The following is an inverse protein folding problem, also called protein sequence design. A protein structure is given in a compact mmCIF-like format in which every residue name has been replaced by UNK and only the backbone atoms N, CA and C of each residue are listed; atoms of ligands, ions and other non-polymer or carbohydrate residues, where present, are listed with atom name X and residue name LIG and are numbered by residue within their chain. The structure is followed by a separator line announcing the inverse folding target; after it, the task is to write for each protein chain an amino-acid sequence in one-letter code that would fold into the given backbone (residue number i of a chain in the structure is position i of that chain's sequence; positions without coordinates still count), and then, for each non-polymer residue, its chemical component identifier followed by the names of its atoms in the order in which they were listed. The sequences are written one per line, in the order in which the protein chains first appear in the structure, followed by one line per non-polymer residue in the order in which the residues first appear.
data_IF_973862179610
#
_entry.id   IF_973862179610
#
_cell.length_a   1.000
_cell.length_b   1.000
_cell.length_c   1.000
_cell.angle_alpha   90.00
_cell.angle_beta   90.00
_cell.angle_gamma   90.00
#
_symmetry.space_group_name_H-M   'P 1'
#
loop_
_entity.id
_entity.type
_entity.pdbx_description
1 polymer ?
#
# COMPACT_ATOMS: atom_id res chain seq x y z
N UNK A 1 25.27 6.51 -0.66
CA UNK A 1 24.48 5.36 -0.28
C UNK A 1 23.14 6.28 -0.05
N UNK A 2 22.17 6.53 -0.43
CA UNK A 2 21.05 7.19 -0.04
C UNK A 2 20.39 7.01 1.17
N UNK A 3 20.37 7.93 1.49
CA UNK A 3 19.64 8.25 2.89
C UNK A 3 18.27 9.00 3.20
N UNK A 4 17.22 8.14 3.31
CA UNK A 4 16.09 8.84 3.89
C UNK A 4 15.86 8.59 5.17
N UNK A 5 15.46 9.87 6.10
CA UNK A 5 15.13 10.03 7.29
C UNK A 5 13.71 9.23 7.92
N UNK A 6 13.96 8.36 9.15
CA UNK A 6 12.67 7.78 9.68
C UNK A 6 11.57 8.65 9.62
N UNK A 7 11.58 10.04 9.29
CA UNK A 7 10.51 11.03 9.42
C UNK A 7 10.00 10.34 7.89
N UNK A 8 10.52 11.15 6.94
CA UNK A 8 10.32 10.72 5.62
C UNK A 8 9.43 9.48 5.39
N UNK A 9 10.03 8.32 5.85
CA UNK A 9 9.87 6.67 5.28
C UNK A 9 8.20 6.78 6.73
N UNK A 10 8.09 7.28 7.49
CA UNK A 10 6.75 7.32 8.11
C UNK A 10 5.93 8.09 7.77
N UNK A 11 6.68 9.13 6.99
CA UNK A 11 5.61 9.63 6.25
C UNK A 11 4.64 9.17 4.83
N UNK A 12 5.61 8.88 4.23
CA UNK A 12 5.26 8.02 3.19
C UNK A 12 4.46 6.70 3.75
N UNK A 13 4.72 6.12 4.92
CA UNK A 13 3.85 5.13 5.07
C UNK A 13 2.59 5.09 5.88
N UNK A 14 2.31 6.26 6.22
CA UNK A 14 1.62 6.13 7.14
C UNK A 14 0.26 7.81 6.78
N UNK A 15 0.86 8.34 5.56
CA UNK A 15 0.22 9.67 5.43
C UNK A 15 -0.60 9.66 4.05
N UNK A 16 -0.02 8.83 3.31
CA UNK A 16 -0.65 7.88 1.74
C UNK A 16 -1.81 7.50 1.91
N UNK A 17 -3.27 7.75 1.86
CA UNK A 17 -4.30 6.80 2.02
C UNK A 17 -3.81 5.48 1.50
N UNK A 18 -3.89 4.59 1.64
CA UNK A 18 -3.99 3.10 1.06
C UNK A 18 -4.91 2.29 0.19
N UNK A 19 -6.47 2.70 0.59
CA UNK A 19 -7.14 2.94 -0.44
C UNK A 19 -7.04 3.24 -1.84
N UNK A 20 -6.69 4.56 -1.61
CA UNK A 20 -6.54 5.45 -2.72
C UNK A 20 -5.10 5.07 -3.43
N UNK A 21 -3.97 4.60 -2.93
CA UNK A 21 -2.64 4.06 -3.53
C UNK A 21 -3.36 2.60 -4.19
N UNK A 22 -4.36 1.95 -3.60
CA UNK A 22 -4.72 0.58 -4.21
C UNK A 22 -5.18 0.91 -5.17
N UNK A 23 -6.52 1.68 -5.34
CA UNK A 23 -7.49 1.21 -5.96
C UNK A 23 -6.78 1.97 -7.25
N UNK A 24 -6.42 3.54 -7.25
CA UNK A 24 -6.09 4.66 -8.30
C UNK A 24 -4.44 4.82 -8.57
N UNK A 25 -3.28 4.47 -8.28
CA UNK A 25 -2.56 4.12 -8.59
C UNK A 25 -2.23 2.70 -8.47
N UNK A 26 -1.93 1.90 -7.79
CA UNK A 26 -1.85 0.61 -8.21
C UNK A 26 -2.64 -0.22 -9.09
N UNK A 27 -4.10 0.11 -9.44
CA UNK A 27 -5.33 -0.01 -10.14
C UNK A 27 -5.55 -1.67 -9.66
N UNK A 28 -5.69 -1.80 -8.65
CA UNK A 28 -5.80 -3.35 -8.30
C UNK A 28 -7.36 -3.26 -8.50
N UNK A 29 -7.55 -4.71 -8.78
CA UNK A 29 -9.45 -4.77 -7.85
C UNK A 29 -9.46 -5.09 -6.85
N UNK A 30 -10.25 -4.09 -6.98
CA UNK A 30 -10.67 -3.73 -5.28
C UNK A 30 -12.69 -3.70 -5.40
N UNK A 31 -13.63 -4.05 -4.47
CA UNK A 31 -14.89 -3.64 -4.23
C UNK A 31 -15.19 -3.70 -2.54
N UNK A 32 -16.34 -3.33 -2.60
CA UNK A 32 -16.60 -3.12 -1.22
C UNK A 32 -17.36 -4.54 -1.26
N UNK A 33 -17.30 -5.13 0.31
CA UNK A 33 -18.36 -6.35 0.61
C UNK A 33 -18.13 -6.30 2.20
N UNK A 34 -19.26 -6.39 2.71
CA UNK A 34 -19.69 -6.84 3.97
C UNK A 34 -19.48 -5.13 4.58
N UNK A 35 -19.67 -3.90 4.03
CA UNK A 35 -18.91 -2.66 4.44
C UNK A 35 -17.89 -2.61 4.65
N UNK A 36 -16.70 -3.73 4.20
CA UNK A 36 -14.92 -3.22 3.98
C UNK A 36 -14.66 -3.34 2.55
N UNK A 37 -13.96 -2.59 2.32
CA UNK A 37 -12.79 -1.83 1.55
C UNK A 37 -12.09 -3.84 1.53
N UNK A 38 -12.43 -4.61 0.00
CA UNK A 38 -12.07 -5.71 -0.28
C UNK A 38 -10.47 -5.16 -1.34
N UNK A 39 -9.72 -5.61 -1.67
CA UNK A 39 -8.80 -5.78 -2.39
C UNK A 39 -7.75 -7.19 -3.29
N UNK A 40 -7.63 -7.44 -4.57
CA UNK A 40 -7.32 -8.16 -5.09
C UNK A 40 -5.84 -8.54 -4.05
N UNK A 41 -5.53 -9.57 -3.23
CA UNK A 41 -4.05 -9.61 -3.13
C UNK A 41 -3.23 -9.80 -3.98
N UNK A 42 -1.91 -9.36 -4.11
CA UNK A 42 -1.08 -9.57 -5.35
C UNK A 42 0.20 -10.61 -4.69
N UNK A 43 -0.11 -11.22 -3.36
CA UNK A 43 0.90 -12.47 -3.42
C UNK A 43 0.41 -13.97 -3.41
N UNK A 44 -1.48 -13.77 -3.47
CA UNK A 44 -2.10 -14.95 -3.26
C UNK A 44 -3.64 -14.75 -4.28
N UNK A 45 -3.49 -13.80 -5.22
CA UNK A 45 -4.75 -13.69 -5.74
C UNK A 45 -6.58 -13.68 -5.28
N UNK A 46 -6.21 -13.56 -3.95
CA UNK A 46 -7.50 -13.62 -3.09
C UNK A 46 -8.40 -12.52 -2.63
N UNK A 47 -9.67 -12.05 -2.08
CA UNK A 47 -9.96 -11.10 -2.13
C UNK A 47 -10.04 -11.21 -0.48
N UNK A 48 -9.81 -11.83 0.59
CA UNK A 48 -9.87 -12.51 2.25
C UNK A 48 -8.68 -11.36 2.23
N UNK A 49 -8.99 -9.85 2.22
CA UNK A 49 -8.08 -8.57 2.48
C UNK A 49 -9.03 -7.69 3.53
N UNK A 50 -8.53 -6.48 4.10
CA UNK A 50 -9.06 -5.62 4.35
C UNK A 50 -7.71 -4.46 4.47
N UNK A 51 -8.51 -3.13 4.74
CA UNK A 51 -7.82 -1.67 4.95
C UNK A 51 -8.19 -1.61 6.32
N UNK A 52 -7.56 -0.79 7.40
CA UNK A 52 -8.07 0.08 8.28
C UNK A 52 -7.33 1.26 8.68
N UNK A 53 -7.99 2.23 7.97
CA UNK A 53 -7.62 3.66 7.62
C UNK A 53 -7.23 4.21 9.15
N UNK A 54 -7.77 3.80 10.73
CA UNK A 54 -6.87 3.98 12.00
C UNK A 54 -5.47 4.06 11.97
N UNK A 55 -4.79 2.96 11.18
CA UNK A 55 -3.52 2.53 11.17
C UNK A 55 -3.10 2.63 9.82
N UNK A 56 -3.51 2.98 8.68
CA UNK A 56 -3.60 2.82 7.38
C UNK A 56 -2.38 1.88 6.99
N UNK A 57 -3.33 0.81 7.15
CA UNK A 57 -2.17 -0.57 6.82
C UNK A 57 -3.34 -1.51 6.12
N UNK A 58 -3.08 -2.06 4.31
CA UNK A 58 -3.92 -3.20 4.37
C UNK A 58 -3.27 -4.57 4.94
N UNK A 59 -4.12 -5.81 5.11
CA UNK A 59 -4.03 -7.09 5.13
C UNK A 59 -4.34 -7.88 4.29
N UNK A 60 -3.72 -9.02 4.48
CA UNK A 60 -4.62 -10.28 3.89
C UNK A 60 -4.34 -11.21 4.80
N UNK A 61 -6.05 -11.35 4.79
CA UNK A 61 -5.87 -12.58 6.02
C UNK A 61 -5.23 -13.98 5.69
N UNK A 62 -5.36 -14.55 4.56
CA UNK A 62 -4.92 -15.46 3.76
C UNK A 62 -3.53 -15.80 3.81
N UNK A 63 -2.89 -14.68 3.84
CA UNK A 63 -1.51 -14.74 3.87
C UNK A 63 -1.07 -14.65 5.01
N UNK A 64 -1.71 -13.85 6.14
CA UNK A 64 -1.41 -13.96 7.20
C UNK A 64 -0.20 -12.13 7.28
N UNK A 65 -0.01 -11.57 6.48
CA UNK A 65 0.67 -10.35 6.42
C UNK A 65 -0.25 -8.64 5.74
N UNK A 66 0.47 -8.00 6.47
CA UNK A 66 0.14 -6.73 6.54
C UNK A 66 1.08 -5.96 5.81
N UNK A 67 0.56 -4.88 4.98
CA UNK A 67 1.17 -4.02 4.30
C UNK A 67 0.67 -2.51 4.43
N UNK A 68 1.68 -1.64 4.78
CA UNK A 68 1.68 -0.63 4.67
C UNK A 68 1.56 -0.09 2.98
N UNK A 69 2.42 1.59 3.05
CA UNK A 69 1.84 1.81 1.16
C UNK A 69 3.34 1.15 0.38
N UNK A 70 4.49 1.81 1.39
CA UNK A 70 5.84 1.12 0.66
C UNK A 70 5.76 -0.87 0.34
N UNK A 71 4.98 -1.29 1.17
CA UNK A 71 4.73 -2.83 1.37
C UNK A 71 4.24 -3.13 0.31
N UNK A 72 2.78 -1.96 -0.24
CA UNK A 72 2.18 -2.58 -1.32
C UNK A 72 2.80 -2.69 -2.75
N UNK A 73 3.64 -1.06 -2.95
CA UNK A 73 4.31 -0.88 -4.12
C UNK A 73 5.13 -1.63 -4.36
N UNK A 74 6.35 -1.51 -3.48
CA UNK A 74 7.26 -3.26 -3.58
C UNK A 74 6.47 -4.44 -4.08
N UNK A 75 5.72 -4.91 -3.56
CA UNK A 75 5.03 -6.10 -3.80
C UNK A 75 4.23 -6.25 -5.66
N UNK A 76 3.56 -4.81 -5.59
CA UNK A 76 2.65 -5.09 -6.82
C UNK A 76 3.92 -4.38 -8.05
N UNK A 77 4.71 -3.92 -7.83
CA UNK A 77 5.71 -3.29 -8.70
C UNK A 77 7.01 -4.09 -8.76
N UNK A 78 7.23 -4.83 -8.44
CA UNK A 78 8.19 -5.87 -8.20
C UNK A 78 9.72 -4.88 -8.31
N UNK A 79 9.66 -3.55 -7.35
CA UNK A 79 10.37 -2.49 -6.90
C UNK A 79 11.49 -2.70 -6.68
N UNK A 80 12.84 -2.30 -5.91
CA UNK A 80 13.63 -1.56 -4.96
C UNK A 80 12.93 -0.94 -4.12
N UNK A 81 13.44 -0.82 -2.74
CA UNK A 81 13.08 -0.17 -1.43
C UNK A 81 13.19 1.57 -1.93
N UNK A 82 14.83 1.72 -2.85
CA UNK A 82 14.92 3.22 -3.13
C UNK A 82 13.72 3.57 -3.97
N UNK A 83 13.78 2.73 -4.99
CA UNK A 83 12.62 2.95 -6.45
C UNK A 83 11.30 3.09 -5.48
N UNK A 84 10.65 2.36 -4.74
CA UNK A 84 9.46 2.39 -4.70
C UNK A 84 9.61 3.92 -3.29
N UNK A 85 10.58 4.27 -2.75
CA UNK A 85 10.18 5.60 -1.63
C UNK A 85 10.55 6.68 -2.91
N UNK A 86 11.34 6.82 -3.89
CA UNK A 86 11.01 7.83 -4.70
C UNK A 86 9.61 7.61 -5.56
N UNK A 87 8.99 6.66 -6.08
CA UNK A 87 8.16 6.62 -6.41
C UNK A 87 6.47 7.78 -5.79
N UNK A 88 7.01 7.05 -4.50
CA UNK A 88 5.78 7.87 -3.24
C UNK A 88 6.05 8.81 -2.99
N UNK A 89 7.39 9.16 -2.84
CA UNK A 89 7.51 10.51 -3.13
C UNK A 89 6.78 11.38 -3.68
N UNK A 90 7.14 10.87 -5.07
CA UNK A 90 5.99 11.87 -6.84
C UNK A 90 5.24 11.75 -6.49
N UNK A 91 4.80 10.69 -6.10
CA UNK A 91 3.19 10.28 -5.82
C UNK A 91 2.55 11.30 -4.72
N UNK A 92 3.49 11.44 -3.68
CA UNK A 92 1.98 11.74 -2.66
C UNK A 92 2.59 13.67 -2.89
N UNK A 93 3.40 14.17 -3.84
CA UNK A 93 3.02 15.72 -4.48
C UNK A 93 2.14 15.58 -5.19
N UNK A 94 1.52 14.84 -5.80
CA UNK A 94 0.26 15.03 -6.67
C UNK A 94 -1.36 14.63 -6.21
N UNK A 95 -1.06 14.39 -4.98
CA UNK A 95 -2.51 14.38 -3.97
C UNK A 95 -2.57 15.14 -2.96
#
# INVERSE_FOLDING_TARGET
MKRFTQNELFELRNHIPINALIQERLNLPAKISEGQFRFLCPLCGEFQTATNPKTNLARCFRCEKNFNTIDMVMTCENSSFVETVHTLKAYRQKI
#
